data_IF_757598767965
#
_entry.id   IF_757598767965
#
_cell.length_a   1.000
_cell.length_b   1.000
_cell.length_c   1.000
_cell.angle_alpha   90.00
_cell.angle_beta   90.00
_cell.angle_gamma   90.00
#
_symmetry.space_group_name_H-M   'P 1'
#
loop_
_entity.id
_entity.type
_entity.pdbx_description
1 polymer ?
#
# COMPACT_ATOMS: atom_id res chain seq x y z
N UNK A 1 4.94 -14.07 -4.08
CA UNK A 1 4.18 -14.44 -3.00
C UNK A 1 3.73 -13.20 -2.36
N UNK A 2 2.23 -12.46 -1.79
CA UNK A 2 1.97 -11.94 -1.34
C UNK A 2 2.34 -10.83 -0.12
N UNK A 3 2.66 -9.87 0.39
CA UNK A 3 3.92 -9.57 1.73
C UNK A 3 2.92 -9.81 2.84
N UNK A 4 2.35 -10.40 3.26
CA UNK A 4 1.06 -10.49 4.23
C UNK A 4 1.73 -10.31 5.74
N UNK A 5 3.20 -10.53 5.78
CA UNK A 5 3.90 -10.01 7.45
C UNK A 5 3.92 -8.76 7.07
N UNK A 6 4.70 -7.85 6.12
CA UNK A 6 4.65 -6.34 6.19
C UNK A 6 3.25 -6.12 5.81
N UNK A 7 2.20 -6.38 5.23
CA UNK A 7 0.54 -5.74 5.31
C UNK A 7 0.34 -6.00 7.14
N UNK A 8 0.67 -6.89 7.82
CA UNK A 8 0.17 -6.87 9.25
C UNK A 8 1.04 -5.73 10.11
N UNK A 9 2.67 -5.97 9.50
CA UNK A 9 3.14 -5.41 10.38
C UNK A 9 3.16 -3.75 9.83
N UNK A 10 1.93 -3.18 8.96
CA UNK A 10 1.95 -1.92 8.36
C UNK A 10 0.26 -1.24 9.27
N UNK A 11 -0.45 -2.60 9.90
CA UNK A 11 -1.45 -2.39 10.39
C UNK A 11 -1.19 -1.91 12.12
N UNK A 12 -0.30 -3.16 12.24
CA UNK A 12 0.62 -2.93 13.52
C UNK A 12 0.82 -1.42 13.72
N UNK A 13 1.66 -0.87 12.89
CA UNK A 13 2.27 0.04 12.86
C UNK A 13 1.56 1.33 13.14
N UNK A 14 0.64 1.40 12.32
CA UNK A 14 -0.81 2.53 12.42
C UNK A 14 -1.70 2.72 13.14
N UNK A 15 -1.69 1.24 14.00
CA UNK A 15 -3.10 1.30 14.40
C UNK A 15 -3.15 2.12 15.45
N UNK A 16 -2.64 2.63 16.06
CA UNK A 16 -2.58 4.15 17.16
C UNK A 16 -2.86 5.82 16.05
N UNK A 17 -2.30 5.55 15.28
CA UNK A 17 -2.37 6.53 13.93
C UNK A 17 -3.92 7.16 13.95
N UNK A 18 -4.14 8.44 14.04
CA UNK A 18 -4.96 9.22 13.84
C UNK A 18 -6.37 8.88 13.04
N UNK A 19 -7.51 9.05 12.57
CA UNK A 19 -8.23 8.64 12.13
C UNK A 19 -7.89 9.69 10.46
N UNK A 20 -7.84 9.45 9.49
CA UNK A 20 -8.26 10.77 7.92
C UNK A 20 -9.47 10.95 7.98
N UNK A 21 -9.66 12.36 7.40
CA UNK A 21 -10.78 12.51 6.82
C UNK A 21 -10.54 11.50 5.43
N UNK A 22 -12.18 11.49 4.70
CA UNK A 22 -12.04 10.70 3.23
C UNK A 22 -10.84 10.84 2.47
N UNK A 23 -10.52 11.73 2.03
CA UNK A 23 -9.93 12.65 0.92
C UNK A 23 -8.75 13.06 1.62
N UNK A 24 -8.05 12.73 2.72
CA UNK A 24 -6.84 12.28 3.59
C UNK A 24 -5.37 11.92 2.71
N UNK A 25 -4.56 11.95 3.11
CA UNK A 25 -3.31 11.52 2.96
C UNK A 25 -2.52 10.50 3.73
N UNK A 26 -2.43 9.61 3.73
CA UNK A 26 -1.67 8.57 3.84
C UNK A 26 -0.40 8.27 3.86
N UNK A 27 0.04 8.72 4.40
CA UNK A 27 2.07 8.95 4.15
C UNK A 27 2.70 7.55 4.87
N UNK A 28 3.05 6.42 4.16
CA UNK A 28 4.03 5.45 5.14
C UNK A 28 5.38 5.24 4.34
N UNK A 29 6.47 4.79 4.95
CA UNK A 29 7.69 4.05 4.15
C UNK A 29 7.50 3.31 4.42
N UNK A 30 8.35 2.85 3.61
CA UNK A 30 9.02 0.97 2.89
C UNK A 30 10.60 1.14 2.29
N UNK A 31 10.96 -0.03 2.46
CA UNK A 31 11.93 -0.43 2.31
C UNK A 31 12.12 -1.34 0.72
N UNK A 32 12.75 -1.62 -0.41
CA UNK A 32 12.75 -2.22 -0.82
C UNK A 32 13.06 -3.54 -0.78
N UNK A 33 13.02 -4.97 -0.87
CA UNK A 33 13.75 -5.56 0.20
C UNK A 33 14.05 -6.47 -1.16
N UNK A 34 15.12 -7.48 -1.13
CA UNK A 34 16.22 -8.21 -2.00
C UNK A 34 15.05 -9.01 -2.81
N UNK A 35 13.69 -9.57 -2.19
CA UNK A 35 13.00 -10.32 -2.87
C UNK A 35 11.95 -9.72 -3.22
N UNK A 36 12.13 -8.39 -3.82
CA UNK A 36 11.12 -7.28 -4.06
C UNK A 36 11.80 -7.30 -5.86
N UNK A 37 13.02 -7.21 -5.80
CA UNK A 37 13.33 -6.98 -7.32
C UNK A 37 13.60 -8.23 -8.49
N UNK A 38 13.67 -7.85 -9.37
CA UNK A 38 13.81 -9.28 -10.75
C UNK A 38 14.69 -9.46 -11.16
N UNK A 39 15.01 -10.08 -12.49
CA UNK A 39 16.67 -10.21 -12.74
C UNK A 39 17.15 -9.08 -13.24
N UNK A 40 16.44 -8.23 -13.35
CA UNK A 40 16.98 -6.84 -14.00
C UNK A 40 17.67 -5.98 -13.01
N UNK A 41 18.00 -6.31 -11.44
CA UNK A 41 18.07 -5.53 -10.34
C UNK A 41 17.41 -4.03 -10.09
N UNK A 42 15.94 -4.38 -10.74
CA UNK A 42 14.93 -3.33 -10.60
C UNK A 42 13.76 -4.04 -9.74
N UNK A 43 12.82 -3.18 -9.04
CA UNK A 43 11.62 -3.71 -8.22
C UNK A 43 10.86 -3.81 -9.75
N UNK A 44 10.73 -5.26 -9.29
CA UNK A 44 9.34 -6.10 -9.94
C UNK A 44 8.21 -5.31 -10.68
N UNK A 45 7.50 -5.29 -11.58
CA UNK A 45 6.80 -4.83 -12.28
C UNK A 45 5.14 -5.03 -11.35
N UNK A 46 5.11 -6.55 -11.34
CA UNK A 46 4.01 -6.96 -11.03
C UNK A 46 3.58 -7.14 -9.23
N UNK A 47 5.28 -7.03 -8.65
CA UNK A 47 5.48 -6.59 -7.40
C UNK A 47 5.32 -4.96 -7.15
N UNK A 48 4.93 -4.27 -8.20
CA UNK A 48 4.75 -3.29 -8.04
C UNK A 48 3.11 -2.68 -7.21
N UNK A 49 2.27 -3.33 -7.58
CA UNK A 49 1.14 -3.01 -7.07
C UNK A 49 0.54 -3.89 -5.75
N UNK A 50 1.41 -4.74 -5.79
CA UNK A 50 1.39 -5.44 -4.18
C UNK A 50 1.70 -4.53 -3.15
N UNK A 51 2.87 -3.96 -3.33
CA UNK A 51 3.02 -2.70 -3.04
C UNK A 51 2.60 -1.62 -2.15
N UNK A 52 1.97 -1.13 -3.12
CA UNK A 52 0.84 -0.11 -2.77
C UNK A 52 -0.36 -0.28 -2.20
N UNK A 53 -0.63 -1.99 -2.05
CA UNK A 53 -1.14 -2.17 -1.05
C UNK A 53 -1.09 -1.89 0.41
N UNK A 54 0.58 -2.01 0.64
CA UNK A 54 0.94 -1.73 2.07
C UNK A 54 0.68 -0.12 2.24
N UNK A 55 0.36 0.57 1.25
CA UNK A 55 -0.11 2.17 1.63
C UNK A 55 -1.81 2.18 1.85
N UNK A 56 -2.48 1.35 0.92
CA UNK A 56 -3.69 1.59 0.37
C UNK A 56 -4.56 1.45 1.41
N UNK A 57 -4.38 -0.53 2.42
CA UNK A 57 -5.13 -1.04 3.25
C UNK A 57 -4.73 -0.16 4.72
N UNK A 58 -3.78 0.24 5.58
CA UNK A 58 -4.11 1.27 6.51
C UNK A 58 -4.67 2.49 5.78
N UNK A 59 -4.76 3.32 5.32
CA UNK A 59 -5.60 4.20 4.74
C UNK A 59 -7.33 3.49 4.80
N UNK A 60 -7.27 2.79 4.25
CA UNK A 60 -9.05 2.43 4.36
C UNK A 60 -9.22 1.98 5.50
N UNK A 61 -7.99 1.37 6.73
CA UNK A 61 -8.63 1.05 8.01
C UNK A 61 -8.63 3.04 8.77
N UNK A 62 -7.77 3.92 8.46
CA UNK A 62 -8.04 5.33 8.74
C UNK A 62 -8.88 6.03 8.22
N UNK A 63 -9.46 5.84 7.15
CA UNK A 63 -11.15 6.27 6.78
C UNK A 63 -11.89 5.57 7.35
N UNK A 64 -12.11 4.68 7.75
CA UNK A 64 -13.42 3.93 8.27
C UNK A 64 -14.02 3.20 7.02
N UNK A 65 -13.37 3.13 6.03
CA UNK A 65 -13.51 2.19 5.04
C UNK A 65 -13.82 0.21 5.22
N UNK A 66 -12.37 0.08 5.93
CA UNK A 66 -12.74 -1.25 6.23
C UNK A 66 -14.09 -1.61 7.11
N UNK A 67 -14.40 -1.15 8.41
CA UNK A 67 -15.41 -1.31 8.98
C UNK A 67 -16.46 -0.90 8.29
N UNK A 68 -16.91 -0.34 7.09
CA UNK A 68 -18.09 -0.09 6.03
C UNK A 68 -18.09 -1.57 5.43
N UNK A 69 -17.01 -2.39 4.96
CA UNK A 69 -16.75 -3.50 4.43
C UNK A 69 -17.11 -4.36 5.86
N UNK A 70 -17.01 -4.28 6.57
CA UNK A 70 -17.06 -5.08 7.38
C UNK A 70 -18.72 -5.41 7.55
N UNK A 71 -19.46 -4.60 7.92
CA UNK A 71 -21.10 -3.75 8.39
C UNK A 71 -21.50 -4.67 7.19
N UNK A 72 -21.50 -4.28 5.87
CA UNK A 72 -22.49 -4.76 5.26
C UNK A 72 -21.29 -6.20 4.23
N UNK A 73 -20.73 -6.53 4.67
CA UNK A 73 -20.13 -8.00 4.11
C UNK A 73 -19.41 -7.88 2.94
N UNK A 74 -18.93 -6.68 2.32
CA UNK A 74 -18.63 -6.77 1.14
C UNK A 74 -16.69 -6.99 1.15
N UNK A 75 -16.68 -7.86 0.34
CA UNK A 75 -15.21 -7.73 -0.64
C UNK A 75 -14.88 -6.61 -1.33
N UNK A 76 -13.23 -6.44 -0.96
CA UNK A 76 -12.78 -5.12 -2.05
C UNK A 76 -12.16 -5.84 -3.20
N UNK A 77 -12.61 -5.43 -4.53
CA UNK A 77 -11.85 -5.80 -5.70
C UNK A 77 -11.40 -4.46 -6.06
N UNK A 78 -9.94 -4.94 -7.29
CA UNK A 78 -9.39 -4.14 -8.06
C UNK A 78 -9.99 -4.12 -9.03
N UNK A 79 -11.56 -2.79 -9.54
CA UNK A 79 -11.02 -3.00 -11.05
C UNK A 79 -10.36 -2.65 -12.02
N UNK A 80 -9.67 -1.64 -11.75
CA UNK A 80 -8.32 -1.43 -12.50
C UNK A 80 -7.47 -0.55 -11.93
N UNK A 81 -6.11 -0.10 -12.86
CA UNK A 81 -5.45 0.63 -12.30
C UNK A 81 -4.40 1.66 -13.20
N UNK A 82 -3.81 2.51 -13.15
CA UNK A 82 -2.70 3.24 -14.16
C UNK A 82 -1.59 3.35 -13.68
N UNK A 83 -0.97 2.86 -13.50
CA UNK A 83 0.55 3.03 -13.39
C UNK A 83 1.28 3.86 -14.26
N UNK A 84 2.11 4.19 -14.12
CA UNK A 84 2.97 5.81 -14.74
C UNK A 84 4.69 5.04 -14.03
N UNK A 85 5.81 4.76 -14.61
CA UNK A 85 6.75 4.72 -13.97
C UNK A 85 7.78 5.97 -14.25
N UNK A 86 8.68 6.13 -13.81
CA UNK A 86 9.23 7.61 -13.57
C UNK A 86 10.72 7.65 -13.35
N UNK A 87 11.06 6.37 -12.45
CA UNK A 87 12.40 6.21 -12.12
C UNK A 87 12.26 4.92 -11.53
N UNK A 88 13.52 4.17 -12.00
CA UNK A 88 14.05 2.59 -11.47
C UNK A 88 13.90 2.96 -9.94
N UNK A 89 13.44 2.06 -8.86
CA UNK A 89 14.02 1.46 -7.62
C UNK A 89 14.80 0.50 -7.51
N UNK A 90 15.96 0.66 -6.88
CA UNK A 90 16.80 -0.72 -6.46
C UNK A 90 16.31 -0.48 -5.40
N UNK A 91 17.59 -2.17 -5.06
CA UNK A 91 17.58 -2.88 -3.57
C UNK A 91 17.72 -1.91 -2.81
N UNK A 92 17.25 -1.67 -1.49
CA UNK A 92 17.45 -1.08 -0.16
C UNK A 92 16.84 -0.06 -0.32
N UNK A 93 16.57 0.55 -1.51
CA UNK A 93 15.87 2.01 -1.93
C UNK A 93 15.11 2.17 -0.77
N UNK A 94 14.52 3.50 0.32
CA UNK A 94 13.79 3.84 0.76
C UNK A 94 12.46 4.61 -0.22
N UNK A 95 11.56 3.73 0.00
CA UNK A 95 9.97 4.42 -0.62
C UNK A 95 9.11 5.10 0.47
N UNK A 96 8.96 6.27 0.04
CA UNK A 96 7.87 7.20 0.75
C UNK A 96 6.94 6.85 -0.03
N UNK A 97 5.54 6.50 0.25
CA UNK A 97 4.46 6.05 -0.40
C UNK A 97 3.25 6.84 0.32
N UNK A 98 2.29 7.68 -0.90
CA UNK A 98 1.38 8.75 -0.12
C UNK A 98 0.32 7.70 -1.09
N UNK A 99 -1.07 8.19 -0.09
CA UNK A 99 -2.21 7.19 -0.34
C UNK A 99 -2.90 7.77 -0.24
N UNK A 100 -4.18 8.33 -1.18
CA UNK A 100 -5.14 9.55 -0.99
C UNK A 100 -6.47 8.72 -1.70
N UNK A 101 -7.82 8.52 -0.71
CA UNK A 101 -9.02 9.13 -1.78
C UNK A 101 -9.34 9.59 -2.70
N UNK A 102 -9.57 10.05 -3.94
CA UNK A 102 -10.01 11.09 -4.80
C UNK A 102 -11.52 10.84 -4.90
N UNK A 103 -12.12 12.18 -5.10
CA UNK A 103 -13.38 12.41 -5.03
C UNK A 103 -13.43 12.27 -6.42
#
# INVERSE_FOLDING_TARGET
MYPVLRLMWQFYLHRKSPRLPLTGTHVSHHICMPWDIDLWRELNNGRTLTIFDLGRIPLAGRVGLIGALKRNRWGLAIAGASVRYRRRITMFERIEMRSRLLS
#
